data_IF_073602094587
#
_entry.id   IF_073602094587
#
_cell.length_a   1.000
_cell.length_b   1.000
_cell.length_c   1.000
_cell.angle_alpha   90.00
_cell.angle_beta   90.00
_cell.angle_gamma   90.00
#
_symmetry.space_group_name_H-M   'P 1'
#
loop_
_entity.id
_entity.type
_entity.pdbx_description
1 polymer ?
#
# COMPACT_ATOMS: atom_id res chain seq x y z
N UNK A 1 8.52 -13.19 -7.66
CA UNK A 1 8.56 -12.88 -6.38
C UNK A 1 8.16 -11.16 -6.18
N UNK A 2 7.25 -10.33 -5.95
CA UNK A 2 7.37 -8.91 -6.37
C UNK A 2 8.15 -8.54 -4.77
N UNK A 3 8.98 -7.61 -5.12
CA UNK A 3 9.52 -6.51 -3.82
C UNK A 3 8.73 -4.83 -3.81
N UNK A 4 8.35 -4.88 -2.56
CA UNK A 4 7.98 -3.40 -2.54
C UNK A 4 9.12 -2.27 -2.44
N UNK A 5 8.86 -1.49 -3.49
CA UNK A 5 10.13 -0.43 -3.21
C UNK A 5 10.07 0.10 -1.91
N UNK A 6 11.63 0.65 -1.83
CA UNK A 6 12.51 1.50 -1.36
C UNK A 6 11.99 3.16 -1.36
N UNK A 7 11.67 4.10 0.24
CA UNK A 7 11.54 5.20 -0.63
C UNK A 7 11.66 6.01 0.74
N UNK A 8 11.64 7.43 0.51
CA UNK A 8 11.52 8.55 1.51
C UNK A 8 10.32 9.23 1.35
N UNK A 9 9.53 9.54 2.21
CA UNK A 9 8.07 10.21 2.00
C UNK A 9 8.12 11.14 3.31
N UNK A 10 7.63 12.30 3.33
CA UNK A 10 7.58 13.60 4.41
C UNK A 10 5.81 12.68 4.66
N UNK A 11 5.57 12.98 6.32
CA UNK A 11 4.42 13.23 7.03
C UNK A 11 4.11 14.54 7.45
N UNK A 12 2.92 14.22 7.74
CA UNK A 12 2.17 15.98 7.66
C UNK A 12 2.69 17.21 8.67
N UNK A 13 4.02 16.35 9.23
CA UNK A 13 4.88 17.17 10.33
C UNK A 13 6.07 17.80 9.89
N UNK A 14 6.23 17.35 8.71
CA UNK A 14 7.43 17.64 7.68
C UNK A 14 8.40 16.92 8.54
N UNK A 15 8.54 15.62 8.83
CA UNK A 15 9.67 14.43 9.48
C UNK A 15 9.76 13.68 7.52
N UNK A 16 10.71 13.33 7.34
CA UNK A 16 10.83 12.70 6.26
C UNK A 16 10.92 11.03 7.35
N UNK A 17 9.94 10.16 6.14
CA UNK A 17 10.38 8.82 6.75
C UNK A 17 10.60 8.05 5.96
N UNK A 18 11.62 6.83 5.83
CA UNK A 18 12.43 5.73 5.37
C UNK A 18 12.33 4.83 5.11
N UNK A 19 12.34 4.10 4.38
CA UNK A 19 12.00 2.73 4.32
C UNK A 19 12.94 2.28 3.46
N UNK A 20 13.56 0.86 3.72
CA UNK A 20 14.81 0.72 2.89
C UNK A 20 14.42 -0.77 2.58
N UNK A 21 13.47 -1.47 3.15
CA UNK A 21 13.09 -2.83 3.28
C UNK A 21 14.17 -4.17 3.41
N UNK A 22 14.80 -3.84 4.51
CA UNK A 22 15.60 -4.45 5.35
C UNK A 22 14.94 -5.14 6.51
N UNK A 23 13.85 -4.78 6.64
CA UNK A 23 12.86 -5.19 7.80
C UNK A 23 11.31 -5.22 7.22
N UNK A 24 10.71 -6.31 7.45
CA UNK A 24 9.21 -7.02 7.97
C UNK A 24 8.55 -5.41 7.97
N UNK A 25 7.17 -5.02 6.94
CA UNK A 25 6.42 -4.20 7.17
C UNK A 25 4.96 -4.53 6.67
N UNK A 26 4.45 -3.58 7.07
CA UNK A 26 3.08 -3.25 6.75
C UNK A 26 2.94 -2.01 5.90
N UNK A 27 2.57 -2.05 4.69
CA UNK A 27 1.96 -1.05 4.11
C UNK A 27 0.85 -0.91 3.44
N UNK A 28 -0.22 0.40 3.64
CA UNK A 28 -1.30 0.58 3.30
C UNK A 28 -1.62 1.46 2.59
N UNK A 29 -2.03 1.89 0.94
CA UNK A 29 -1.99 2.70 0.12
C UNK A 29 -3.63 3.16 0.35
N UNK A 30 -4.12 4.74 0.85
CA UNK A 30 -5.41 4.80 0.30
C UNK A 30 -5.20 7.00 -0.14
N UNK A 31 -6.71 7.05 -0.29
CA UNK A 31 -7.09 8.25 -0.71
C UNK A 31 -8.16 8.77 0.12
N UNK A 32 -8.26 9.95 -0.13
CA UNK A 32 -9.45 10.60 0.68
C UNK A 32 -10.98 10.23 -0.16
N UNK A 33 -10.83 10.53 -1.60
CA UNK A 33 -11.88 10.53 -1.75
C UNK A 33 -12.51 9.17 -2.50
N UNK A 34 -12.08 7.90 -1.63
CA UNK A 34 -12.62 6.63 -1.76
C UNK A 34 -13.45 6.19 -0.53
N UNK A 35 -14.63 6.08 -0.68
CA UNK A 35 -15.57 5.54 0.33
C UNK A 35 -14.76 4.10 1.23
N UNK A 36 -14.48 3.23 0.06
CA UNK A 36 -13.39 1.96 0.72
C UNK A 36 -12.47 2.32 1.70
N UNK A 37 -11.56 3.43 1.30
CA UNK A 37 -10.36 3.62 1.70
C UNK A 37 -10.80 4.23 3.42
N UNK A 38 -12.20 5.34 3.47
CA UNK A 38 -12.26 6.15 4.68
C UNK A 38 -12.86 5.16 5.13
N UNK A 39 -13.59 3.68 5.16
CA UNK A 39 -14.56 2.52 5.81
C UNK A 39 -13.00 2.17 6.57
N UNK A 40 -12.35 1.80 6.15
CA UNK A 40 -11.30 0.99 6.84
C UNK A 40 -10.13 1.61 7.42
N UNK A 41 -10.40 3.23 7.96
CA UNK A 41 -9.65 3.99 8.31
C UNK A 41 -9.64 3.45 9.96
N UNK A 42 -11.17 3.21 10.77
CA UNK A 42 -11.06 2.82 12.19
C UNK A 42 -9.66 0.98 12.13
N UNK A 43 -9.59 0.33 10.86
CA UNK A 43 -8.65 -1.13 10.98
C UNK A 43 -8.02 -0.45 11.04
N UNK A 44 -7.07 0.52 10.24
CA UNK A 44 -5.89 1.21 10.09
C UNK A 44 -5.41 2.18 11.57
N UNK A 45 -6.28 2.12 12.18
CA UNK A 45 -6.14 3.23 13.40
C UNK A 45 -5.31 1.92 14.50
N UNK A 46 -6.36 0.74 14.07
CA UNK A 46 -6.67 -0.32 15.23
C UNK A 46 -5.12 -0.94 15.31
N UNK A 47 -4.87 -1.33 13.74
CA UNK A 47 -3.29 -1.98 13.26
C UNK A 47 -2.52 -0.66 13.79
N UNK A 48 -2.33 0.25 13.74
CA UNK A 48 -1.18 1.21 13.94
C UNK A 48 -1.20 1.42 15.84
N UNK A 49 -2.22 0.97 16.27
CA UNK A 49 -2.34 0.73 18.14
C UNK A 49 -1.48 -0.44 18.20
N UNK A 50 -1.99 -1.42 17.99
CA UNK A 50 -1.65 -3.00 17.93
C UNK A 50 -0.05 -3.39 17.50
N UNK A 51 0.28 -2.96 16.47
CA UNK A 51 1.40 -3.40 15.98
C UNK A 51 2.95 -2.41 15.35
N UNK A 52 2.51 -1.30 15.41
CA UNK A 52 3.69 -0.05 14.94
C UNK A 52 4.91 -0.20 16.16
N UNK A 53 4.65 -0.66 17.15
CA UNK A 53 5.49 -1.10 17.82
C UNK A 53 6.76 -2.19 17.39
N UNK A 54 5.60 -3.01 16.87
CA UNK A 54 6.38 -4.96 16.51
C UNK A 54 6.92 -5.18 15.72
N UNK A 55 6.39 -4.13 14.53
CA UNK A 55 6.46 -4.36 12.65
C UNK A 55 6.63 -2.98 12.23
N UNK A 56 7.46 -2.01 11.78
CA UNK A 56 7.55 -0.86 10.26
C UNK A 56 5.82 -1.21 9.57
N UNK A 57 5.27 0.25 10.35
CA UNK A 57 3.85 0.31 9.65
C UNK A 57 4.08 1.64 8.76
N UNK A 58 3.49 1.61 7.39
CA UNK A 58 3.82 2.89 6.29
C UNK A 58 2.29 2.67 5.96
N UNK A 59 1.73 4.14 6.28
CA UNK A 59 0.10 4.02 6.08
C UNK A 59 0.42 5.85 5.14
N UNK A 60 0.44 5.58 3.71
CA UNK A 60 0.80 6.26 2.38
C UNK A 60 -0.90 6.52 1.80
N UNK A 61 -0.71 8.22 1.79
CA UNK A 61 -1.68 8.76 1.26
C UNK A 61 -1.76 9.32 -0.14
N UNK A 62 -2.34 9.30 -1.35
CA UNK A 62 -1.82 10.03 -2.58
C UNK A 62 -1.94 11.48 -2.56
N UNK A 63 -2.78 11.90 -2.05
CA UNK A 63 -2.64 13.51 -2.04
C UNK A 63 -2.12 14.20 -1.02
N UNK A 64 -1.82 14.76 -0.53
CA UNK A 64 -1.01 15.91 0.62
C UNK A 64 -2.33 16.39 1.31
N UNK A 65 -3.11 17.46 0.30
CA UNK A 65 -4.73 17.75 0.74
C UNK A 65 -5.34 17.02 1.46
N UNK A 66 -5.58 15.56 1.26
CA UNK A 66 -6.53 14.27 1.34
C UNK A 66 -5.80 14.38 2.48
N UNK A 67 -4.56 13.89 2.71
CA UNK A 67 -4.08 13.58 3.32
C UNK A 67 -4.32 14.17 4.85
N UNK A 68 -4.01 15.59 4.99
CA UNK A 68 -4.27 16.60 6.30
C UNK A 68 -5.90 16.53 6.38
N UNK A 69 -6.75 16.47 5.93
CA UNK A 69 -8.33 16.37 5.82
C UNK A 69 -8.98 15.21 6.16
N UNK A 70 -8.44 14.13 5.65
CA UNK A 70 -8.46 12.59 6.31
C UNK A 70 -8.10 13.00 8.37
N UNK A 71 -6.46 13.56 8.61
CA UNK A 71 -6.03 13.03 10.10
C UNK A 71 -6.88 14.18 10.54
N UNK A 72 -7.37 15.57 10.45
CA UNK A 72 -8.28 16.25 10.67
C UNK A 72 -9.78 15.92 11.48
N UNK A 73 -10.41 15.13 10.45
CA UNK A 73 -11.85 14.34 10.65
C UNK A 73 -11.47 13.09 11.30
N UNK A 74 -11.26 12.50 10.91
CA UNK A 74 -11.48 11.55 11.44
C UNK A 74 -9.97 11.25 12.71
N UNK A 75 -9.45 12.25 13.10
CA UNK A 75 -8.62 12.31 14.62
C UNK A 75 -7.68 10.74 14.71
N UNK A 76 -6.91 10.66 13.62
CA UNK A 76 -6.06 9.42 13.09
C UNK A 76 -4.82 9.59 13.72
N UNK A 77 -5.22 8.71 14.92
CA UNK A 77 -3.34 8.18 15.68
C UNK A 77 -2.36 8.28 14.79
N UNK A 78 -2.15 8.19 14.41
CA UNK A 78 -1.21 8.09 12.86
C UNK A 78 -0.67 9.41 11.93
N UNK A 79 0.36 9.05 11.06
CA UNK A 79 0.72 10.26 10.52
C UNK A 79 0.63 9.93 9.38
N UNK A 80 0.02 10.06 8.30
CA UNK A 80 -0.22 10.16 6.72
C UNK A 80 0.95 9.93 6.24
N UNK A 81 1.54 9.48 5.57
CA UNK A 81 2.87 9.54 4.54
C UNK A 81 2.43 9.84 3.15
N UNK A 82 2.79 11.23 2.82
CA UNK A 82 2.90 11.63 1.43
C UNK A 82 3.41 11.12 0.72
N UNK A 83 2.60 10.66 -0.37
CA UNK A 83 2.51 10.39 -1.77
C UNK A 83 2.55 10.79 -2.91
N UNK A 84 1.91 11.99 -2.74
CA UNK A 84 0.96 13.33 -3.91
C UNK A 84 2.55 13.21 -4.67
N UNK A 85 3.26 13.03 -5.22
CA UNK A 85 3.62 12.90 -6.39
C UNK A 85 3.84 11.21 -7.41
N UNK A 86 3.24 10.65 -6.49
CA UNK A 86 2.83 9.21 -7.27
C UNK A 86 3.81 8.43 -7.27
N UNK A 87 4.59 8.56 -7.08
CA UNK A 87 6.05 7.67 -7.44
C UNK A 87 5.92 6.27 -6.87
N UNK A 88 5.82 6.12 -5.54
CA UNK A 88 5.78 5.22 -4.50
C UNK A 88 4.47 4.05 -4.89
N UNK A 89 3.25 4.77 -5.36
CA UNK A 89 1.90 4.26 -5.71
C UNK A 89 2.46 3.44 -6.62
N UNK A 90 3.08 4.16 -7.77
CA UNK A 90 3.85 3.62 -9.49
C UNK A 90 4.62 2.32 -8.90
N UNK A 91 5.47 2.77 -8.71
CA UNK A 91 6.39 1.57 -8.54
C UNK A 91 5.94 0.61 -7.57
N UNK A 92 5.06 0.55 -6.67
CA UNK A 92 4.37 -0.75 -6.04
C UNK A 92 3.21 -1.21 -6.97
N UNK A 93 2.79 -0.57 -8.01
CA UNK A 93 1.95 -1.02 -9.15
C UNK A 93 0.76 -0.98 -8.28
N UNK A 94 0.38 0.16 -7.58
CA UNK A 94 -1.30 0.17 -6.92
C UNK A 94 -1.79 0.32 -7.99
N UNK A 95 -3.11 -0.13 -8.67
CA UNK A 95 -3.90 0.07 -9.29
C UNK A 95 -5.56 0.19 -8.90
N UNK A 96 -5.42 0.27 -7.37
CA UNK A 96 -6.49 0.27 -6.55
C UNK A 96 -6.26 0.64 -5.11
N UNK A 97 -6.99 1.73 -4.74
CA UNK A 97 -6.78 1.92 -3.12
C UNK A 97 -8.57 1.27 -2.85
N UNK A 98 -8.33 1.00 -0.99
CA UNK A 98 -7.30 0.84 -0.20
C UNK A 98 -6.49 -0.97 -1.23
N UNK A 99 -4.88 -0.70 -0.80
CA UNK A 99 -4.12 -1.79 -0.75
C UNK A 99 -3.39 -1.89 0.03
N UNK A 100 -3.85 -3.51 1.22
CA UNK A 100 -2.60 -3.71 2.08
C UNK A 100 -1.94 -4.49 1.79
N UNK A 101 -0.28 -4.48 2.15
CA UNK A 101 0.50 -5.29 1.77
C UNK A 101 1.60 -5.99 3.13
N UNK A 102 1.74 -7.17 3.06
CA UNK A 102 3.10 -7.12 4.07
C UNK A 102 4.27 -7.77 3.37
N UNK A 103 5.28 -7.11 3.78
CA UNK A 103 7.01 -7.55 3.21
C UNK A 103 6.98 -8.39 4.51
N UNK A 104 7.95 -9.17 4.09
CA UNK A 104 9.29 -10.18 4.63
C UNK A 104 10.54 -9.28 4.76
N UNK A 105 11.54 -9.38 6.49
CA UNK A 105 12.80 -8.56 5.97
C UNK A 105 13.71 -8.78 4.56
N UNK A 106 13.42 -9.80 3.79
CA UNK A 106 14.46 -10.04 2.71
C UNK A 106 13.41 -8.84 1.34
N UNK A 107 12.82 -7.92 1.75
CA UNK A 107 11.61 -6.83 1.09
C UNK A 107 10.62 -8.04 -0.08
N UNK A 108 10.55 -9.25 -0.11
CA UNK A 108 9.36 -9.60 -0.77
C UNK A 108 8.03 -9.50 0.17
N UNK A 109 7.22 -9.01 -1.11
CA UNK A 109 5.81 -9.12 -0.97
C UNK A 109 5.26 -10.77 0.06
N UNK A 110 4.71 -11.01 1.04
CA UNK A 110 4.30 -12.44 1.08
C UNK A 110 2.60 -12.23 0.98
N UNK A 111 1.86 -10.83 1.47
CA UNK A 111 0.83 -11.08 1.66
C UNK A 111 0.56 -9.56 0.68
N UNK A 112 -0.79 -9.35 -0.22
CA UNK A 112 -1.30 -8.18 -0.69
C UNK A 112 -3.17 -8.45 -0.67
N UNK A 113 -3.75 -7.56 -0.50
CA UNK A 113 -4.96 -7.37 -0.17
C UNK A 113 -5.49 -6.08 -0.93
N UNK A 114 -6.14 -6.54 -2.17
CA UNK A 114 -7.20 -5.53 -2.86
C UNK A 114 -8.36 -4.77 -2.70
N UNK A 115 -8.84 -3.65 -2.55
CA UNK A 115 -10.02 -3.53 -1.79
C UNK A 115 -10.15 -3.77 -0.20
N UNK A 116 -11.49 -4.22 0.02
CA UNK A 116 -11.67 -4.47 1.49
C UNK A 116 -13.12 -5.79 1.36
N UNK A 117 -12.47 -6.71 1.84
CA UNK A 117 -13.08 -7.68 2.71
C UNK A 117 -12.53 -8.20 3.84
N UNK A 118 -13.79 -8.28 4.47
CA UNK A 118 -13.23 -7.86 6.28
C UNK A 118 -12.75 -9.15 7.19
N UNK A 119 -13.40 -10.47 6.23
CA UNK A 119 -12.78 -11.50 6.84
C UNK A 119 -11.09 -11.86 6.26
N UNK A 120 -10.90 -11.41 5.13
CA UNK A 120 -9.46 -11.72 4.82
C UNK A 120 -8.71 -10.69 5.34
N UNK A 121 -8.88 -9.53 5.68
CA UNK A 121 -8.00 -8.28 6.76
C UNK A 121 -7.97 -8.74 8.43
N UNK A 122 -8.89 -9.13 8.69
CA UNK A 122 -9.06 -9.69 10.38
C UNK A 122 -8.09 -10.68 10.21
N UNK A 123 -8.39 -12.12 9.60
CA UNK A 123 -7.23 -13.08 9.16
C UNK A 123 -5.70 -12.77 8.96
N UNK A 124 -5.34 -11.80 8.36
CA UNK A 124 -4.26 -10.99 7.18
C UNK A 124 -3.25 -10.67 9.28
N UNK A 125 -4.48 -9.64 9.52
CA UNK A 125 -3.65 -9.00 10.46
C UNK A 125 -3.51 -10.05 11.73
N UNK A 126 -4.29 -11.09 12.34
CA UNK A 126 -3.98 -11.90 13.56
C UNK A 126 -3.24 -12.55 12.82
N UNK A 127 -2.62 -12.89 11.48
CA UNK A 127 -1.83 -13.71 11.37
C UNK A 127 -0.14 -13.01 11.40
N UNK A 128 -0.37 -11.74 11.13
CA UNK A 128 0.76 -10.86 11.51
C UNK A 128 0.98 -10.41 12.69
N UNK A 129 0.36 -10.47 13.55
CA UNK A 129 0.41 -10.53 15.29
C UNK A 129 0.72 -11.63 15.95
N UNK A 130 0.26 -12.61 15.41
CA UNK A 130 0.70 -13.74 15.69
C UNK A 130 2.02 -14.56 15.45
N UNK A 131 2.37 -13.77 14.56
CA UNK A 131 4.26 -13.87 14.23
C UNK A 131 4.96 -13.39 14.74
N UNK A 132 4.10 -11.79 15.33
CA UNK A 132 5.27 -11.12 15.92
C UNK A 132 5.01 -11.47 17.93
N UNK A 133 4.21 -12.24 17.73
CA UNK A 133 3.98 -13.02 19.52
C UNK A 133 3.03 -11.79 20.20
N UNK A 134 2.41 -10.75 19.34
CA UNK A 134 1.35 -10.13 19.98
C UNK A 134 0.18 -10.49 20.02
N UNK A 135 -0.83 -9.40 20.13
CA UNK A 135 -2.35 -9.25 20.34
C UNK A 135 -2.55 -8.43 18.92
N UNK A 136 -3.54 -9.01 17.61
CA UNK A 136 -3.90 -8.56 17.32
C UNK A 136 -4.39 -6.80 17.28
N UNK A 137 -5.14 -6.07 16.41
CA UNK A 137 -5.95 -5.27 16.15
C UNK A 137 -7.58 -5.41 16.81
N UNK A 138 -7.43 -4.86 17.67
CA UNK A 138 -8.86 -4.86 18.85
C UNK A 138 -10.15 -3.53 18.18
N UNK A 139 -10.84 -3.93 17.48
CA UNK A 139 -11.59 -3.33 16.82
C UNK A 139 -13.09 -4.33 17.01
N UNK A 140 -14.88 -3.30 16.72
CA UNK A 140 -15.79 -4.08 16.29
C UNK A 140 -15.99 -4.83 14.50
N UNK A 141 -15.02 -5.68 14.58
CA UNK A 141 -15.55 -5.72 13.27
C UNK A 141 -16.93 -6.24 12.42
N UNK A 142 -17.46 -6.64 13.50
CA UNK A 142 -19.24 -6.64 13.07
C UNK A 142 -19.90 -5.35 12.25
N UNK A 143 -19.21 -4.38 12.73
CA UNK A 143 -19.55 -2.82 12.04
C UNK A 143 -18.98 -2.56 11.12
N UNK A 144 -18.12 -3.10 10.34
CA UNK A 144 -17.74 -3.03 9.26
C UNK A 144 -18.54 -4.13 7.98
N UNK A 145 -18.47 -3.14 6.93
CA UNK A 145 -18.84 -3.95 5.89
C UNK A 145 -18.05 -5.55 5.73
N UNK A 146 -18.94 -6.19 5.24
CA UNK A 146 -18.19 -7.88 4.98
C UNK A 146 -17.39 -7.51 3.50
N UNK A 147 -17.66 -6.28 2.38
CA UNK A 147 -16.96 -6.19 1.80
C UNK A 147 -17.11 -5.06 0.39
N UNK A 148 -16.36 -4.75 0.23
CA UNK A 148 -16.33 -3.23 -0.89
C UNK A 148 -15.64 -3.06 -1.80
N UNK A 149 -15.54 -2.73 -2.70
CA UNK A 149 -14.50 -3.01 -3.99
C UNK A 149 -13.89 -1.33 -3.67
N UNK A 150 -12.49 -1.66 -3.80
CA UNK A 150 -11.89 -0.26 -4.05
C UNK A 150 -11.79 0.51 -5.34
N UNK A 151 -11.69 1.23 -5.31
CA UNK A 151 -11.61 2.72 -6.13
C UNK A 151 -10.06 2.69 -6.88
N UNK A 152 -9.88 3.23 -7.64
CA UNK A 152 -8.91 3.47 -8.96
C UNK A 152 -7.94 4.15 -8.07
N UNK A 153 -6.55 3.90 -8.39
CA UNK A 153 -5.41 4.79 -8.08
C UNK A 153 -5.00 6.18 -8.75
N UNK A 154 -4.66 6.68 -7.96
CA UNK A 154 -4.15 8.25 -8.97
C UNK A 154 -2.93 7.58 -9.74
N UNK A 155 -2.48 6.72 -9.30
CA UNK A 155 -1.08 6.57 -10.14
C UNK A 155 -1.93 5.64 -11.43
N UNK A 156 -2.76 5.28 -11.85
CA UNK A 156 -3.22 4.68 -13.00
C UNK A 156 -4.52 5.37 -13.54
N UNK A 157 -4.50 6.58 -13.14
CA UNK A 157 -5.53 7.73 -13.41
C UNK A 157 -4.43 8.36 -14.69
N UNK A 158 -5.38 8.60 -16.35
CA UNK A 158 -4.79 8.51 -16.93
C UNK A 158 -4.25 10.88 -17.39
N UNK A 159 -4.32 11.43 -16.06
CA UNK A 159 -4.40 12.39 -16.35
C UNK A 159 -2.74 12.55 -15.28
N UNK A 160 -1.88 11.46 -14.69
CA UNK A 160 -0.78 11.07 -14.03
C UNK A 160 -0.34 10.06 -14.59
N UNK A 161 -0.74 8.97 -15.03
CA UNK A 161 0.02 7.67 -15.57
C UNK A 161 1.27 7.66 -16.78
N UNK A 162 0.72 8.67 -17.19
CA UNK A 162 1.99 8.87 -18.78
C UNK A 162 3.36 9.43 -18.49
N UNK A 163 3.08 10.72 -17.30
CA UNK A 163 4.31 11.57 -16.37
C UNK A 163 5.24 10.63 -15.57
N UNK A 164 4.29 9.43 -15.02
CA UNK A 164 4.64 8.84 -14.63
C UNK A 164 5.63 7.44 -14.91
N UNK A 165 4.74 6.92 -16.21
CA UNK A 165 5.94 5.91 -17.34
C UNK A 165 6.59 6.57 -17.50
N UNK A 166 7.06 7.46 -18.04
CA UNK A 166 7.85 8.36 -19.06
C UNK A 166 9.28 8.75 -17.53
N UNK A 167 8.58 8.97 -16.06
CA UNK A 167 10.03 9.56 -15.68
C UNK A 167 10.72 8.07 -15.23
N UNK A 168 9.75 7.31 -14.74
CA UNK A 168 10.18 5.99 -14.67
C UNK A 168 11.03 5.15 -15.81
N UNK A 169 11.19 5.58 -17.28
CA UNK A 169 11.70 5.25 -18.38
C UNK A 169 12.93 5.99 -18.11
N UNK A 170 13.08 7.37 -17.21
CA UNK A 170 14.43 8.04 -17.20
C UNK A 170 14.99 7.41 -16.54
N UNK A 171 14.66 6.53 -15.21
CA UNK A 171 15.28 6.31 -14.17
C UNK A 171 16.57 5.80 -14.45
N UNK A 172 17.39 5.86 -13.77
CA UNK A 172 18.80 5.45 -13.75
C UNK A 172 19.20 3.53 -13.14
N UNK A 173 17.71 3.66 -12.82
CA UNK A 173 17.84 2.15 -12.60
C UNK A 173 17.35 1.19 -13.17
N UNK A 174 16.12 2.02 -13.99
CA UNK A 174 15.26 1.18 -15.41
C UNK A 174 16.63 0.81 -16.66
N UNK A 175 17.54 1.94 -16.95
CA UNK A 175 18.63 1.69 -17.68
C UNK A 175 19.71 1.17 -17.58
N UNK A 176 19.81 0.87 -16.14
CA UNK A 176 20.47 -0.33 -15.56
C UNK A 176 20.26 -1.86 -15.51
N UNK A 177 18.69 -1.60 -15.73
CA UNK A 177 17.79 -3.40 -15.79
C UNK A 177 17.89 -3.49 -17.65
N UNK A 178 17.96 -2.25 -18.58
CA UNK A 178 17.70 -2.73 -19.58
C UNK A 178 19.20 -3.30 -19.95
N UNK A 179 20.04 -2.69 -19.35
CA UNK A 179 21.50 -3.14 -19.84
C UNK A 179 21.94 -4.38 -19.93
N UNK A 180 21.35 -4.51 -18.64
CA UNK A 180 21.71 -6.50 -18.03
C UNK A 180 20.55 -7.20 -18.81
N UNK A 181 19.50 -7.30 -19.53
CA UNK A 181 18.59 -7.79 -20.32
C UNK A 181 17.69 -9.16 -19.45
N UNK A 182 17.68 -7.72 -18.33
CA UNK A 182 16.74 -8.74 -17.19
C UNK A 182 15.36 -7.84 -17.40
N UNK A 183 14.76 -7.51 -18.19
CA UNK A 183 13.05 -7.19 -18.31
C UNK A 183 12.62 -7.86 -19.16
N UNK A 184 11.89 -9.07 -18.82
CA UNK A 184 10.75 -9.58 -19.16
C UNK A 184 9.30 -8.59 -18.41
N UNK A 185 8.71 -8.48 -19.97
CA UNK A 185 7.51 -7.33 -20.12
C UNK A 185 6.25 -8.06 -18.74
N UNK A 186 6.61 -7.11 -17.42
CA UNK A 186 5.94 -7.51 -16.53
C UNK A 186 4.30 -7.45 -16.73
N UNK A 187 3.36 -7.01 -18.22
CA UNK A 187 2.67 -6.99 -18.80
C UNK A 187 2.33 -8.63 -18.84
N UNK A 188 3.28 -9.12 -19.47
CA UNK A 188 3.40 -10.50 -20.52
C UNK A 188 3.15 -11.64 -19.16
N UNK A 189 3.52 -11.49 -17.59
CA UNK A 189 3.12 -12.17 -16.95
C UNK A 189 1.38 -12.46 -16.58
N UNK A 190 0.70 -11.10 -16.72
CA UNK A 190 -0.67 -11.39 -16.20
C UNK A 190 -2.05 -11.72 -17.76
N UNK A 191 -1.30 -12.29 -18.33
CA UNK A 191 -1.45 -12.06 -19.71
C UNK A 191 -1.58 -14.20 -20.12
N UNK A 192 -0.77 -15.02 -19.14
CA UNK A 192 -0.44 -15.93 -19.95
C UNK A 192 -0.98 -17.26 -18.63
N UNK A 193 -1.73 -16.69 -18.19
CA UNK A 193 -2.71 -17.27 -16.99
C UNK A 193 -4.15 -17.99 -17.61
N UNK A 194 -4.35 -18.71 -18.96
CA UNK A 194 -4.91 -19.30 -19.46
C UNK A 194 -6.41 -18.89 -19.03
N UNK A 195 -7.32 -18.32 -19.79
CA UNK A 195 -8.57 -18.56 -19.95
C UNK A 195 -8.79 -19.34 -21.08
N UNK A 196 -8.64 -20.62 -20.77
CA UNK A 196 -9.66 -21.92 -21.78
C UNK A 196 -10.85 -21.87 -21.32
N UNK A 197 -11.60 -21.70 -21.91
CA UNK A 197 -13.07 -21.92 -22.61
C UNK A 197 -13.16 -23.20 -22.45
N UNK A 198 -13.56 -23.65 -21.40
CA UNK A 198 -14.90 -25.06 -21.32
C UNK A 198 -16.23 -24.89 -20.80
#
# INVERSE_FOLDING_TARGET
QLAAPSFKLSNLHGDTVTRTGDRPSVLCFIKEDCPTCIAVLPVLSALHNSLAEHIDVYLIGQTADGNQRMTEQYDLPFSLLDDSTLHVSYASNIEIVPTLMVTEADNQISDALVGFQRDEWQTLLQNVAGRLGTAGPTLDWDRLPLWRPGCGSLSVDPTHADRLRAEAEDSPIRARNIEIGQLDDPFEFMFDQGFTDG
#
